data_IF_154550800328
#
_entry.id   IF_154550800328
#
_cell.length_a   1.000
_cell.length_b   1.000
_cell.length_c   1.000
_cell.angle_alpha   90.00
_cell.angle_beta   90.00
_cell.angle_gamma   90.00
#
_symmetry.space_group_name_H-M   'P 1'
#
loop_
_entity.id
_entity.type
_entity.pdbx_description
1 polymer ?
#
# COMPACT_ATOMS: atom_id res chain seq x y z
N UNK A 1 -17.06 17.36 -13.49
CA UNK A 1 -16.95 15.61 -13.27
C UNK A 1 -15.28 15.72 -12.77
N UNK A 2 -14.43 16.01 -13.67
CA UNK A 2 -12.64 15.92 -12.57
C UNK A 2 -12.77 16.27 -11.07
N UNK A 3 -13.47 17.79 -11.18
CA UNK A 3 -13.10 18.86 -10.31
C UNK A 3 -14.07 18.28 -9.20
N UNK A 4 -14.90 18.09 -9.27
CA UNK A 4 -16.15 17.16 -8.60
C UNK A 4 -15.30 15.99 -7.71
N UNK A 5 -15.14 14.99 -8.59
CA UNK A 5 -14.48 14.24 -8.08
C UNK A 5 -13.20 14.42 -7.24
N UNK A 6 -12.57 15.13 -7.28
CA UNK A 6 -11.34 15.87 -6.36
C UNK A 6 -11.67 16.77 -5.34
N UNK A 7 -12.59 17.24 -5.65
CA UNK A 7 -13.80 18.14 -4.13
C UNK A 7 -14.06 16.96 -3.42
N UNK A 8 -14.18 15.99 -3.20
CA UNK A 8 -15.00 14.74 -2.47
C UNK A 8 -16.43 14.30 -2.66
N UNK A 9 -16.45 14.27 -4.07
CA UNK A 9 -18.12 14.25 -3.91
C UNK A 9 -18.23 12.27 -3.71
N UNK A 10 -17.58 12.02 -2.71
CA UNK A 10 -18.26 11.33 -2.23
C UNK A 10 -18.06 11.38 -0.23
N UNK A 11 -17.77 12.49 -0.12
CA UNK A 11 -17.83 12.31 1.28
C UNK A 11 -18.82 13.05 2.25
N UNK A 12 -19.75 13.88 1.65
CA UNK A 12 -20.97 13.32 1.94
C UNK A 12 -22.31 12.77 0.77
N UNK A 13 -22.24 11.69 1.26
CA UNK A 13 -22.77 10.58 0.49
C UNK A 13 -24.02 9.71 1.15
N UNK A 14 -25.34 9.97 0.59
CA UNK A 14 -26.33 9.81 1.36
C UNK A 14 -26.03 8.38 2.00
N UNK A 15 -27.00 8.22 3.32
CA UNK A 15 -26.83 6.71 4.32
C UNK A 15 -26.52 5.50 3.25
N UNK A 16 -27.74 5.51 2.77
CA UNK A 16 -28.10 4.38 1.41
C UNK A 16 -26.74 3.98 0.35
N UNK A 17 -26.77 5.08 0.13
CA UNK A 17 -25.42 5.09 -0.87
C UNK A 17 -24.06 4.35 -0.41
N UNK A 18 -23.70 4.95 0.96
CA UNK A 18 -22.68 4.43 1.61
C UNK A 18 -22.89 2.60 2.30
N UNK A 19 -23.88 2.47 2.62
CA UNK A 19 -24.14 0.91 2.92
C UNK A 19 -23.91 0.28 1.61
N UNK A 20 -24.34 0.73 0.61
CA UNK A 20 -24.50 -0.36 -0.57
C UNK A 20 -22.50 -0.07 -1.35
N UNK A 21 -21.82 0.51 -0.79
CA UNK A 21 -20.65 0.79 -1.41
C UNK A 21 -20.18 -0.25 -0.07
N UNK A 22 -20.18 -0.14 1.10
CA UNK A 22 -19.64 -1.11 1.97
C UNK A 22 -19.92 -2.38 2.16
N UNK A 23 -21.36 -2.98 1.87
CA UNK A 23 -21.21 -4.11 1.12
C UNK A 23 -21.09 -4.64 0.01
N UNK A 24 -20.86 -3.64 -1.11
CA UNK A 24 -20.09 -4.05 -2.45
C UNK A 24 -18.53 -4.83 -1.92
N UNK A 25 -18.39 -3.89 -1.15
CA UNK A 25 -16.71 -4.26 -0.34
C UNK A 25 -16.47 -5.41 0.37
N UNK A 26 -17.08 -5.49 1.46
CA UNK A 26 -17.87 -7.03 2.00
C UNK A 26 -18.18 -8.10 1.38
N UNK A 27 -19.23 -7.84 0.26
CA UNK A 27 -19.09 -9.13 -0.55
C UNK A 27 -17.61 -9.41 -1.62
N UNK A 28 -17.08 -8.55 -1.64
CA UNK A 28 -15.85 -8.93 -2.58
C UNK A 28 -14.61 -9.27 -1.81
N UNK A 29 -14.74 -8.91 -0.71
CA UNK A 29 -13.43 -9.46 0.37
C UNK A 29 -13.97 -11.27 0.63
N UNK A 30 -15.34 -11.55 0.75
CA UNK A 30 -15.57 -12.54 1.28
C UNK A 30 -15.36 -14.02 0.28
N UNK A 31 -15.93 -12.81 -0.99
CA UNK A 31 -15.53 -13.67 -3.10
C UNK A 31 -14.06 -14.23 -2.38
N UNK A 32 -13.25 -13.16 -1.97
CA UNK A 32 -11.62 -13.21 -1.94
C UNK A 32 -11.23 -14.11 -1.53
N UNK A 33 -10.92 -14.20 -0.24
CA UNK A 33 -10.84 -15.27 0.67
C UNK A 33 -11.28 -16.52 0.21
N UNK A 34 -12.30 -16.98 -0.51
CA UNK A 34 -13.39 -18.25 -1.22
C UNK A 34 -11.83 -18.44 -2.69
N UNK A 35 -11.75 -17.52 -3.38
CA UNK A 35 -11.21 -17.46 -4.35
C UNK A 35 -10.58 -16.40 -4.43
N UNK A 36 -9.01 -16.10 -4.79
CA UNK A 36 -7.94 -14.96 -4.79
C UNK A 36 -8.00 -14.69 -6.08
N UNK A 37 -8.44 -15.27 -7.17
CA UNK A 37 -8.06 -14.85 -8.63
C UNK A 37 -9.82 -14.01 -8.54
N UNK A 38 -10.87 -13.80 -7.83
CA UNK A 38 -11.69 -13.17 -8.38
C UNK A 38 -11.10 -11.05 -8.12
N UNK A 39 -10.01 -11.05 -8.05
CA UNK A 39 -9.44 -9.71 -7.71
C UNK A 39 -8.00 -9.51 -7.80
N UNK A 40 -6.64 -8.67 -8.15
CA UNK A 40 -6.20 -8.97 -8.39
C UNK A 40 -4.80 -9.18 -7.31
N UNK A 41 -4.46 -10.55 -7.29
CA UNK A 41 -4.01 -11.37 -5.62
C UNK A 41 -3.13 -10.15 -5.31
N UNK A 42 -2.80 -10.41 -3.99
CA UNK A 42 -1.88 -9.69 -3.24
C UNK A 42 -0.38 -10.66 -3.42
N UNK A 43 0.97 -9.71 -3.09
CA UNK A 43 1.79 -10.22 -3.29
C UNK A 43 2.43 -9.90 -1.78
N UNK A 44 2.64 -10.66 -1.45
CA UNK A 44 3.56 -10.59 -0.04
C UNK A 44 4.81 -10.97 -0.73
N UNK A 45 5.37 -11.38 -1.64
CA UNK A 45 6.79 -11.74 -1.58
C UNK A 45 7.32 -10.37 -2.03
N UNK A 46 6.69 -9.39 -2.84
CA UNK A 46 7.08 -7.56 -3.68
C UNK A 46 6.89 -7.18 -2.05
N UNK A 47 5.88 -7.28 -1.44
CA UNK A 47 5.44 -6.01 -0.15
C UNK A 47 6.59 -6.34 0.59
N UNK A 48 7.38 -7.57 0.71
CA UNK A 48 8.27 -7.95 1.62
C UNK A 48 9.65 -7.48 1.54
N UNK A 49 9.75 -7.31 -0.31
CA UNK A 49 11.17 -6.61 -0.70
C UNK A 49 10.95 -5.59 -0.70
N UNK A 50 9.64 -5.00 -0.61
CA UNK A 50 9.52 -3.33 -0.92
C UNK A 50 10.15 -2.65 0.51
N UNK A 51 9.53 -3.86 1.80
CA UNK A 51 10.28 -2.88 3.12
C UNK A 51 11.45 -3.26 3.53
N UNK A 52 12.21 -4.88 2.94
CA UNK A 52 13.55 -5.09 2.90
C UNK A 52 14.52 -3.83 1.85
N UNK A 53 14.19 -3.52 0.98
CA UNK A 53 15.23 -2.03 0.43
C UNK A 53 14.88 -0.78 0.88
N UNK A 54 13.81 -0.59 1.55
CA UNK A 54 13.51 0.23 2.82
C UNK A 54 14.43 0.36 3.94
N UNK A 55 14.11 -0.68 4.86
CA UNK A 55 15.34 -1.21 5.38
C UNK A 55 16.89 -1.32 5.00
N UNK A 56 17.39 -1.84 4.06
CA UNK A 56 18.68 -1.58 3.42
C UNK A 56 18.91 -0.08 2.86
N UNK A 57 18.29 1.10 3.34
CA UNK A 57 18.83 2.09 2.66
C UNK A 57 18.54 1.69 0.89
N UNK A 58 18.08 1.48 0.22
CA UNK A 58 18.22 0.63 -1.36
C UNK A 58 17.24 1.29 -2.30
N UNK A 59 16.77 2.47 -1.49
CA UNK A 59 15.50 3.20 -1.91
C UNK A 59 15.51 3.43 -3.46
N UNK A 60 16.95 3.68 -3.81
CA UNK A 60 17.15 4.68 -5.42
C UNK A 60 16.68 2.97 -6.09
N UNK A 61 16.56 1.77 -6.02
CA UNK A 61 16.40 0.71 -7.32
C UNK A 61 15.03 0.31 -7.19
N UNK A 62 13.66 1.57 -6.18
CA UNK A 62 12.47 2.02 -6.50
C UNK A 62 12.72 2.69 -8.14
N UNK A 63 13.78 3.27 -8.40
CA UNK A 63 13.22 3.82 -9.78
C UNK A 63 13.66 3.33 -10.62
N UNK A 64 13.79 1.78 -11.01
CA UNK A 64 13.97 1.27 -11.93
C UNK A 64 12.31 0.35 -12.45
N UNK A 65 11.99 0.25 -11.24
CA UNK A 65 10.16 0.46 -11.30
C UNK A 65 9.10 1.07 -12.09
N UNK A 66 8.91 0.44 -13.35
CA UNK A 66 7.94 1.63 -14.29
C UNK A 66 6.32 1.48 -13.08
N UNK A 67 5.48 2.33 -13.12
CA UNK A 67 4.65 2.34 -12.72
C UNK A 67 3.05 1.27 -13.23
N UNK A 68 3.72 1.17 -14.29
CA UNK A 68 2.51 0.17 -15.50
C UNK A 68 3.65 -1.53 -14.57
N UNK A 69 4.54 -1.49 -14.61
CA UNK A 69 5.71 -2.87 -14.07
C UNK A 69 4.98 -2.85 -12.46
N UNK A 70 4.79 -2.02 -12.09
CA UNK A 70 4.63 -1.86 -9.94
C UNK A 70 2.67 -2.29 -9.92
N UNK A 71 2.15 -1.84 -10.85
CA UNK A 71 0.38 -2.01 -10.75
C UNK A 71 0.49 -3.55 -11.61
N UNK A 72 1.31 -4.09 -12.42
CA UNK A 72 0.70 -5.62 -12.97
C UNK A 72 1.48 -6.53 -11.63
N UNK A 73 2.40 -6.03 -11.18
CA UNK A 73 3.41 -6.91 -9.89
C UNK A 73 2.27 -7.28 -8.46
N UNK A 74 1.88 -5.37 -8.21
CA UNK A 74 1.05 -5.71 -7.32
C UNK A 74 -0.14 -4.89 -7.18
N UNK A 75 -0.74 -4.22 -8.00
CA UNK A 75 -2.12 -3.69 -8.25
C UNK A 75 -1.90 -2.34 -8.12
N UNK A 76 -3.23 -1.68 -8.67
CA UNK A 76 -2.89 0.41 -8.57
C UNK A 76 -2.95 0.83 -7.41
N UNK A 77 -3.56 0.00 -6.16
CA UNK A 77 -3.80 0.86 -5.11
C UNK A 77 -2.04 0.89 -4.28
N UNK A 78 -1.18 0.25 -4.63
CA UNK A 78 -0.09 -0.10 -4.23
C UNK A 78 1.26 0.86 -4.75
N UNK A 79 0.75 1.94 -5.43
CA UNK A 79 1.05 3.11 -6.05
C UNK A 79 1.10 4.32 -4.27
N UNK A 80 0.48 3.85 -3.23
CA UNK A 80 0.77 4.62 -2.02
C UNK A 80 1.59 4.62 -1.08
N UNK A 81 2.49 3.28 -1.58
CA UNK A 81 4.02 3.39 -1.10
C UNK A 81 4.96 4.54 -1.10
N UNK A 82 4.84 5.18 -2.04
CA UNK A 82 5.76 6.37 -2.68
C UNK A 82 5.70 6.55 -1.24
N UNK A 83 4.97 7.30 -0.89
CA UNK A 83 5.03 7.87 0.69
C UNK A 83 5.90 7.66 1.67
N UNK A 84 6.32 6.27 1.92
CA UNK A 84 7.18 5.38 2.57
C UNK A 84 8.57 5.70 2.16
N UNK A 85 8.65 5.64 0.55
CA UNK A 85 9.90 5.95 0.22
C UNK A 85 10.47 7.17 0.13
N UNK A 86 9.60 8.19 0.51
CA UNK A 86 10.13 9.52 0.52
C UNK A 86 10.12 10.01 2.41
N UNK A 87 9.87 9.14 3.13
CA UNK A 87 10.20 9.20 4.20
C UNK A 87 11.56 8.52 4.78
N UNK A 88 11.45 7.55 4.06
CA UNK A 88 13.15 6.79 3.74
C UNK A 88 14.01 7.21 3.31
N UNK A 89 14.02 8.46 2.26
CA UNK A 89 14.91 9.18 1.86
C UNK A 89 15.02 10.36 2.68
N UNK A 90 13.94 10.96 3.04
CA UNK A 90 13.96 12.26 4.71
C UNK A 90 15.23 11.50 5.18
N UNK A 91 14.69 10.69 6.18
CA UNK A 91 15.53 10.27 7.52
C UNK A 91 17.41 9.90 6.73
N UNK A 92 17.61 9.15 5.17
CA UNK A 92 18.41 9.00 5.06
C UNK A 92 19.22 10.16 4.93
N UNK A 93 18.72 11.32 4.76
CA UNK A 93 19.14 12.88 4.14
C UNK A 93 19.77 13.57 6.29
N UNK A 94 19.33 13.00 7.15
CA UNK A 94 19.81 13.72 8.55
C UNK A 94 21.05 12.65 9.20
N UNK A 95 21.33 11.68 8.11
CA UNK A 95 22.62 10.40 8.84
C UNK A 95 22.19 9.13 8.58
N UNK A 96 23.42 8.13 9.68
CA UNK A 96 22.98 6.81 9.63
C UNK A 96 21.96 7.06 10.77
N UNK A 97 21.23 5.79 10.44
CA UNK A 97 19.83 5.58 10.80
C UNK A 97 19.47 3.95 10.93
N UNK A 98 18.79 3.30 12.01
CA UNK A 98 18.59 2.05 11.89
C UNK A 98 17.12 1.94 11.86
N UNK A 99 16.65 0.60 10.56
CA UNK A 99 15.14 0.02 10.78
C UNK A 99 14.98 -0.37 11.91
N UNK A 100 13.70 -0.58 12.70
CA UNK A 100 13.23 -1.28 13.73
C UNK A 100 11.31 -1.47 13.85
N UNK A 101 11.33 -2.59 14.32
CA UNK A 101 9.71 -2.71 14.56
C UNK A 101 8.74 -3.54 13.09
N UNK A 102 9.81 -3.66 12.57
CA UNK A 102 9.13 -4.66 11.29
C UNK A 102 8.26 -4.99 11.15
N UNK A 103 6.85 -5.20 10.72
CA UNK A 103 5.53 -6.07 10.61
C UNK A 103 5.35 -6.18 9.27
N UNK A 104 4.68 -7.30 8.62
CA UNK A 104 4.24 -7.21 7.56
C UNK A 104 2.93 -8.58 7.74
N UNK A 105 1.75 -8.71 7.59
CA UNK A 105 0.71 -9.60 7.11
C UNK A 105 -0.49 -9.57 5.81
N UNK A 106 -0.07 -10.33 5.17
CA UNK A 106 -1.41 -10.69 4.40
C UNK A 106 -3.15 -10.38 4.81
N UNK A 107 -3.61 -9.69 4.89
CA UNK A 107 -5.12 -9.89 5.00
C UNK A 107 -6.12 -9.79 3.90
N UNK A 108 -6.46 -11.07 3.46
CA UNK A 108 -7.26 -11.82 2.31
C UNK A 108 -8.45 -10.80 2.64
N UNK A 109 -8.65 -10.73 4.37
CA UNK A 109 -10.48 -10.40 4.49
C UNK A 109 -10.51 -8.81 4.27
N UNK A 110 -9.46 -8.60 4.27
CA UNK A 110 -9.49 -6.99 3.96
C UNK A 110 -8.64 -6.43 2.62
N UNK A 111 -8.57 -7.41 1.54
CA UNK A 111 -7.76 -7.42 0.14
C UNK A 111 -6.79 -6.21 0.14
N UNK A 112 -6.04 -6.46 1.23
CA UNK A 112 -4.90 -5.62 1.33
C UNK A 112 -3.63 -6.46 2.08
N UNK A 113 -2.44 -5.85 2.18
CA UNK A 113 -1.14 -6.04 2.83
C UNK A 113 -1.58 -5.41 3.57
N UNK A 114 -0.63 -5.74 5.38
CA UNK A 114 -0.72 -4.93 6.46
C UNK A 114 0.69 -4.87 6.95
N UNK A 115 1.39 -3.12 6.57
CA UNK A 115 2.60 -3.49 6.76
C UNK A 115 2.94 -2.29 7.72
N UNK A 116 4.03 -2.41 8.86
CA UNK A 116 4.15 -1.47 9.27
C UNK A 116 6.08 -1.29 9.43
N UNK A 117 7.04 -0.15 9.65
CA UNK A 117 7.94 -0.08 9.37
C UNK A 117 8.70 1.47 10.25
N UNK A 118 9.11 1.04 11.03
CA UNK A 118 9.72 2.88 12.03
C UNK A 118 11.66 2.44 11.82
N UNK A 119 12.02 3.57 11.71
CA UNK A 119 13.18 4.32 11.36
C UNK A 119 13.94 5.38 12.21
N UNK A 120 14.83 5.10 12.55
CA UNK A 120 15.00 6.63 14.28
C UNK A 120 16.41 6.71 13.77
N UNK A 121 17.23 7.74 13.52
CA UNK A 121 18.82 8.08 13.29
C UNK A 121 19.38 7.44 14.40
N UNK A 122 20.81 7.41 14.38
CA UNK A 122 21.76 6.83 15.07
C UNK A 122 22.52 7.93 15.33
N UNK A 123 22.33 8.51 16.96
CA UNK A 123 23.35 9.46 17.71
C UNK A 123 24.68 9.32 18.07
#
# INVERSE_FOLDING_TARGET
HMRDRLLGSGKDLPASERELRQQRVISAAEKFVEDQRTLHPLNPIWDNQFMTLLEQGRIQELDAVSNEELSAIAGKSTHEIKTWGAAFAAISAFGNWRSEGRYYRPIPEWIAGFGSLSARTEN
#
